data_IF_682549626851
#
_entry.id   IF_682549626851
#
_cell.length_a   1.000
_cell.length_b   1.000
_cell.length_c   1.000
_cell.angle_alpha   90.00
_cell.angle_beta   90.00
_cell.angle_gamma   90.00
#
_symmetry.space_group_name_H-M   'P 1'
#
loop_
_entity.id
_entity.type
_entity.pdbx_description
1 polymer ?
#
# COMPACT_ATOMS: atom_id res chain seq x y z
N UNK A 1 -9.72 -8.92 26.55
CA UNK A 1 -9.01 -7.56 27.54
C UNK A 1 -9.11 -6.28 27.44
N UNK A 2 -8.88 -6.13 28.68
CA UNK A 2 -8.68 -4.30 28.94
C UNK A 2 -7.04 -4.40 28.46
N UNK A 3 -7.33 -2.90 27.80
CA UNK A 3 -5.59 -1.98 27.40
C UNK A 3 -5.91 -0.86 28.51
N UNK A 4 -4.75 -0.36 29.12
CA UNK A 4 -4.95 1.43 29.40
C UNK A 4 -4.44 2.61 27.83
N UNK A 5 -3.89 1.70 27.36
CA UNK A 5 -3.47 2.28 25.79
C UNK A 5 -3.99 1.60 24.78
N UNK A 6 -3.95 1.93 23.27
CA UNK A 6 -4.38 1.47 21.97
C UNK A 6 -3.63 2.08 20.84
N UNK A 7 -3.22 1.54 20.18
CA UNK A 7 -2.76 2.40 18.87
C UNK A 7 -3.73 1.43 17.85
N UNK A 8 -4.49 2.26 17.07
CA UNK A 8 -4.87 1.63 15.50
C UNK A 8 -3.96 1.53 14.86
N UNK A 9 -3.70 0.74 14.17
CA UNK A 9 -2.42 0.74 12.86
C UNK A 9 -2.86 0.15 11.97
N UNK A 10 -3.83 -0.34 11.65
CA UNK A 10 -4.70 -1.23 10.62
C UNK A 10 -5.25 0.30 9.22
N UNK A 11 -5.24 -0.42 8.29
CA UNK A 11 -5.86 0.06 6.99
C UNK A 11 -7.34 1.43 7.21
N UNK A 12 -7.43 2.56 6.72
CA UNK A 12 -8.14 3.18 7.24
C UNK A 12 -9.93 2.01 7.21
N UNK A 13 -10.17 1.34 6.17
CA UNK A 13 -11.58 0.71 6.00
C UNK A 13 -11.85 -0.17 7.20
N UNK A 14 -10.48 -0.32 7.95
CA UNK A 14 -10.72 -1.07 9.07
C UNK A 14 -10.71 -0.06 10.49
N UNK A 15 -10.16 0.78 10.44
CA UNK A 15 -9.77 1.84 11.64
C UNK A 15 -11.16 2.63 11.63
N UNK A 16 -11.89 3.22 10.96
CA UNK A 16 -13.13 3.58 10.99
C UNK A 16 -14.39 2.87 12.03
N UNK A 17 -14.24 1.72 11.11
CA UNK A 17 -15.34 1.08 12.11
C UNK A 17 -14.81 0.80 13.52
N UNK A 18 -13.61 0.52 13.81
CA UNK A 18 -13.32 -0.17 15.28
C UNK A 18 -13.27 1.23 15.46
N UNK A 19 -13.30 2.40 15.88
CA UNK A 19 -13.65 3.83 16.37
C UNK A 19 -14.55 4.00 16.57
N UNK A 20 -15.78 3.34 15.66
CA UNK A 20 -16.79 3.98 15.64
C UNK A 20 -17.89 2.96 16.64
N UNK A 21 -17.29 1.90 16.87
CA UNK A 21 -17.83 0.80 17.66
C UNK A 21 -17.28 1.30 19.59
N UNK A 22 -16.25 2.01 19.73
CA UNK A 22 -15.91 2.23 20.83
C UNK A 22 -16.70 3.76 21.49
N UNK A 23 -17.44 4.43 20.00
CA UNK A 23 -18.66 5.31 20.51
C UNK A 23 -18.10 6.62 20.44
N UNK A 24 -18.54 7.93 20.67
CA UNK A 24 -18.47 8.93 21.06
C UNK A 24 -17.30 10.06 20.38
N UNK A 25 -16.71 9.25 19.31
CA UNK A 25 -15.72 9.90 18.06
C UNK A 25 -16.42 10.20 16.89
N UNK A 26 -17.72 10.70 16.54
CA UNK A 26 -17.90 10.64 15.36
C UNK A 26 -17.48 11.43 14.32
N UNK A 27 -16.99 12.42 14.64
CA UNK A 27 -15.97 13.50 14.05
C UNK A 27 -14.59 12.42 13.24
N UNK A 28 -13.92 11.73 14.44
CA UNK A 28 -12.89 10.93 14.00
C UNK A 28 -12.72 9.83 12.93
N UNK A 29 -14.36 9.49 13.25
CA UNK A 29 -14.53 8.32 12.12
C UNK A 29 -14.77 8.93 10.93
N UNK A 30 -15.83 9.64 10.81
CA UNK A 30 -16.05 10.85 9.31
C UNK A 30 -14.71 11.44 8.84
N UNK A 31 -13.84 11.70 9.75
CA UNK A 31 -12.62 11.98 9.48
C UNK A 31 -11.46 11.03 8.80
N UNK A 32 -11.83 10.13 9.32
CA UNK A 32 -11.39 8.39 8.73
C UNK A 32 -11.84 8.16 7.54
N UNK A 33 -13.24 8.02 7.37
CA UNK A 33 -14.25 7.57 6.33
C UNK A 33 -13.94 8.07 5.05
N UNK A 34 -13.32 9.73 5.50
CA UNK A 34 -13.51 10.31 4.73
C UNK A 34 -12.32 10.56 3.34
N UNK A 35 -11.01 9.55 3.91
CA UNK A 35 -10.02 9.28 3.51
C UNK A 35 -10.50 8.37 2.11
N UNK A 36 -9.86 8.68 0.78
CA UNK A 36 -9.85 7.51 -0.04
C UNK A 36 -8.74 6.80 -0.06
N UNK A 37 -9.04 5.37 -1.01
CA UNK A 37 -8.35 4.41 -0.70
C UNK A 37 -8.37 3.76 -2.28
N UNK A 38 -6.78 3.74 -2.39
CA UNK A 38 -6.30 2.67 -3.96
C UNK A 38 -6.40 1.29 -3.78
N UNK A 39 -7.07 0.26 -4.39
CA UNK A 39 -6.25 -0.61 -4.49
C UNK A 39 -5.30 -1.54 -5.32
N UNK A 40 -4.49 -2.25 -5.38
CA UNK A 40 -3.71 -2.71 -5.98
C UNK A 40 -3.47 -4.58 -6.27
N UNK A 41 -3.11 -4.86 -7.70
CA UNK A 41 -2.58 -6.11 -7.90
C UNK A 41 -0.69 -6.20 -7.56
N UNK A 42 -0.42 -7.02 -7.66
CA UNK A 42 0.88 -7.79 -7.74
C UNK A 42 1.05 -8.85 -8.65
N UNK A 43 1.47 -8.76 -9.76
CA UNK A 43 1.98 -10.12 -10.05
C UNK A 43 3.49 -10.54 -10.05
N UNK A 44 3.92 -11.19 -9.13
CA UNK A 44 5.03 -11.69 -9.11
C UNK A 44 5.31 -12.81 -9.81
N UNK A 45 6.76 -13.00 -10.82
CA UNK A 45 7.17 -13.67 -11.66
C UNK A 45 8.38 -14.16 -11.62
N UNK A 46 8.69 -15.73 -12.14
CA UNK A 46 9.95 -15.60 -11.51
C UNK A 46 9.92 -16.60 -13.65
N UNK A 47 11.38 -15.68 -14.42
CA UNK A 47 11.59 -15.90 -15.78
C UNK A 47 11.96 -16.30 -15.96
N UNK A 48 12.25 -17.75 -16.95
CA UNK A 48 13.78 -18.44 -17.57
C UNK A 48 15.11 -16.95 -17.83
N UNK A 49 16.02 -17.35 -18.03
CA UNK A 49 17.54 -16.24 -17.64
C UNK A 49 17.42 -16.51 -19.33
N UNK A 50 17.30 -16.87 -20.10
CA UNK A 50 17.36 -16.70 -21.63
C UNK A 50 16.65 -14.99 -21.78
N UNK A 51 15.43 -14.56 -21.07
CA UNK A 51 15.10 -13.06 -20.85
C UNK A 51 16.16 -12.49 -21.11
N UNK A 52 16.35 -10.93 -21.70
CA UNK A 52 17.46 -10.31 -21.58
C UNK A 52 16.24 -9.12 -21.08
N UNK A 53 17.12 -9.29 -19.71
CA UNK A 53 16.05 -7.85 -18.55
C UNK A 53 16.97 -6.61 -18.86
N UNK A 54 16.04 -5.22 -19.32
CA UNK A 54 16.94 -4.28 -18.87
C UNK A 54 17.51 -3.82 -17.73
N UNK A 55 18.91 -2.85 -17.79
CA UNK A 55 19.46 -2.75 -16.89
C UNK A 55 18.76 -1.23 -16.05
N UNK A 56 17.75 -1.85 -15.65
CA UNK A 56 17.21 -1.11 -14.88
C UNK A 56 16.59 -1.42 -13.79
N UNK A 57 16.74 -1.03 -12.59
CA UNK A 57 15.21 -1.59 -11.31
C UNK A 57 14.33 -1.70 -11.60
N UNK A 58 13.74 -1.12 -12.51
CA UNK A 58 12.29 -1.34 -13.12
C UNK A 58 11.79 -0.11 -13.82
N UNK A 59 10.59 0.08 -13.91
CA UNK A 59 9.67 0.72 -14.87
C UNK A 59 8.64 1.63 -13.84
N UNK A 60 8.23 2.88 -14.08
CA UNK A 60 7.41 3.42 -13.50
C UNK A 60 6.35 4.13 -15.28
N UNK A 61 5.13 3.73 -14.99
CA UNK A 61 4.32 4.09 -16.35
C UNK A 61 3.80 5.50 -15.82
N UNK A 62 3.92 6.39 -16.56
CA UNK A 62 2.95 7.91 -16.53
C UNK A 62 1.45 7.16 -16.53
N UNK A 63 0.72 8.58 -15.81
CA UNK A 63 -1.00 8.20 -15.85
C UNK A 63 -1.38 8.37 -17.00
N UNK A 64 -0.97 8.93 -17.95
CA UNK A 64 -1.46 9.28 -19.20
C UNK A 64 -1.27 7.82 -20.41
N UNK A 65 0.01 7.17 -20.07
CA UNK A 65 0.08 5.70 -21.09
C UNK A 65 -1.08 4.95 -20.93
N UNK A 66 -1.43 4.28 -21.98
CA UNK A 66 -2.20 3.62 -22.44
C UNK A 66 -1.85 2.32 -22.40
N UNK A 67 -1.43 2.26 -21.17
CA UNK A 67 -1.16 0.69 -20.59
C UNK A 67 -1.75 -0.45 -19.52
N UNK A 68 -2.30 -1.15 -18.90
CA UNK A 68 -3.01 -1.41 -17.85
C UNK A 68 -1.91 -2.12 -16.26
N UNK A 69 -0.73 -1.75 -16.82
CA UNK A 69 0.15 -1.87 -15.64
C UNK A 69 0.38 -0.39 -14.92
N UNK A 70 1.13 0.13 -13.92
CA UNK A 70 1.45 1.27 -13.40
C UNK A 70 3.01 1.11 -12.92
N UNK A 71 3.45 0.10 -12.70
CA UNK A 71 4.88 -0.22 -12.05
C UNK A 71 5.39 -1.75 -12.71
N UNK A 72 6.42 -2.11 -13.18
CA UNK A 72 7.43 -2.98 -13.18
C UNK A 72 8.50 -2.72 -12.39
N UNK A 73 8.98 -4.15 -11.41
CA UNK A 73 10.34 -3.98 -10.91
C UNK A 73 11.21 -5.22 -11.02
N UNK A 74 12.10 -5.12 -11.74
CA UNK A 74 13.64 -6.00 -12.23
C UNK A 74 13.97 -6.01 -10.75
N UNK A 75 13.66 -7.40 -9.90
CA UNK A 75 13.27 -7.20 -9.01
C UNK A 75 15.06 -8.40 -8.66
N UNK A 76 15.59 -9.24 -9.86
CA UNK A 76 16.86 -9.38 -9.50
C UNK A 76 17.74 -8.59 -9.92
N UNK A 77 17.28 -7.54 -10.58
CA UNK A 77 18.64 -6.75 -11.20
C UNK A 77 18.84 -5.40 -9.72
N UNK A 78 17.45 -5.50 -9.70
CA UNK A 78 17.39 -4.27 -8.23
C UNK A 78 18.12 -5.10 -6.73
N UNK A 79 18.03 -6.21 -6.47
CA UNK A 79 18.73 -6.89 -5.37
C UNK A 79 19.63 -7.85 -5.65
N UNK A 80 20.86 -7.60 -6.07
CA UNK A 80 21.94 -8.65 -6.63
C UNK A 80 21.74 -10.15 -5.70
N UNK A 81 21.78 -10.20 -4.16
CA UNK A 81 21.33 -11.82 -3.64
C UNK A 81 19.99 -12.34 -4.27
N UNK A 82 19.40 -11.79 -4.66
CA UNK A 82 17.98 -12.91 -5.77
C UNK A 82 18.05 -12.99 -6.80
N UNK A 83 19.23 -12.40 -7.06
CA UNK A 83 20.17 -12.79 -8.32
C UNK A 83 20.53 -14.59 -8.54
N UNK A 84 20.52 -15.32 -7.81
CA UNK A 84 20.94 -16.13 -7.51
C UNK A 84 19.95 -17.83 -7.69
N UNK A 85 19.09 -17.14 -7.55
CA UNK A 85 17.90 -18.18 -8.60
C UNK A 85 17.91 -18.61 -9.72
N UNK A 86 17.35 -20.13 -9.80
CA UNK A 86 17.51 -20.39 -11.29
C UNK A 86 16.69 -19.11 -12.43
N UNK A 87 15.72 -18.38 -11.61
CA UNK A 87 14.99 -17.60 -12.70
C UNK A 87 15.63 -16.20 -12.22
N UNK A 88 14.71 -15.08 -13.24
CA UNK A 88 14.96 -13.55 -12.93
C UNK A 88 13.33 -13.74 -12.01
N UNK A 89 13.82 -12.81 -10.66
CA UNK A 89 12.58 -12.50 -10.53
C UNK A 89 12.21 -11.17 -10.95
N UNK A 90 10.62 -10.73 -11.50
CA UNK A 90 9.65 -9.91 -11.91
C UNK A 90 8.64 -9.31 -10.81
N UNK A 91 8.27 -8.30 -11.05
CA UNK A 91 6.78 -7.65 -10.46
C UNK A 91 6.48 -6.86 -11.22
N UNK A 92 5.09 -7.07 -11.55
CA UNK A 92 4.23 -5.85 -11.93
C UNK A 92 3.08 -5.67 -11.57
N UNK A 93 2.63 -4.56 -10.90
CA UNK A 93 1.69 -3.60 -10.36
C UNK A 93 0.99 -3.09 -11.30
N UNK A 94 -0.69 -3.38 -11.08
CA UNK A 94 -1.71 -3.06 -11.56
C UNK A 94 -2.34 -2.21 -10.41
N UNK A 95 -3.63 -1.72 -10.84
CA UNK A 95 -4.74 -0.59 -10.35
C UNK A 95 -4.10 0.64 -9.72
N UNK A 96 -4.61 1.94 -9.61
CA UNK A 96 -4.20 3.28 -9.87
C UNK A 96 -5.53 3.39 -8.81
N UNK A 97 -5.48 4.71 -8.16
CA UNK A 97 -7.01 6.03 -8.00
C UNK A 97 -7.86 5.87 -8.82
N UNK A 98 -9.20 5.38 -8.82
CA UNK A 98 -10.33 5.35 -9.82
C UNK A 98 -9.74 4.56 -11.35
N UNK A 99 -9.05 3.64 -11.11
CA UNK A 99 -8.74 2.77 -12.40
C UNK A 99 -8.61 1.58 -11.44
N UNK A 100 -9.91 0.62 -11.25
CA UNK A 100 -10.29 -0.89 -10.10
C UNK A 100 -10.53 -1.39 -11.53
N UNK A 101 -11.01 -1.18 -12.83
CA UNK A 101 -11.15 -1.91 -13.40
C UNK A 101 -10.56 -3.30 -13.82
N UNK A 102 -9.07 -3.26 -14.20
CA UNK A 102 -8.10 -4.05 -14.07
C UNK A 102 -8.19 -5.19 -13.10
N UNK A 103 -8.56 -4.52 -11.90
CA UNK A 103 -8.57 -5.32 -10.60
C UNK A 103 -9.74 -6.53 -10.87
N UNK A 104 -10.87 -6.22 -11.40
CA UNK A 104 -11.95 -7.32 -11.54
C UNK A 104 -11.43 -8.52 -12.42
N UNK A 105 -9.99 -8.27 -13.06
CA UNK A 105 -9.64 -9.61 -13.84
C UNK A 105 -9.11 -10.75 -12.80
N UNK A 106 -9.78 -12.17 -12.87
CA UNK A 106 -9.21 -12.83 -12.31
C UNK A 106 -7.85 -13.03 -12.32
N UNK A 107 -7.46 -14.00 -11.68
CA UNK A 107 -5.45 -13.98 -11.24
C UNK A 107 -5.34 -14.81 -12.39
N UNK A 108 -5.70 -15.59 -13.60
CA UNK A 108 -4.99 -16.17 -14.76
C UNK A 108 -4.81 -14.88 -15.98
N UNK A 109 -5.87 -14.02 -15.91
CA UNK A 109 -5.90 -12.99 -17.02
C UNK A 109 -5.26 -12.35 -16.03
N UNK A 110 -4.71 -11.72 -15.16
CA UNK A 110 -4.05 -10.76 -14.55
C UNK A 110 -2.35 -11.21 -14.51
N UNK A 111 -1.93 -12.76 -14.32
CA UNK A 111 -0.68 -13.19 -14.86
C UNK A 111 -0.33 -12.64 -16.73
N UNK A 112 -1.33 -13.48 -17.19
CA UNK A 112 -1.52 -12.99 -18.65
C UNK A 112 -1.09 -11.60 -19.17
N UNK A 113 -0.99 -10.84 -18.58
CA UNK A 113 -1.53 -9.20 -18.97
C UNK A 113 -0.03 -9.01 -18.43
N UNK A 114 0.54 -8.97 -17.59
CA UNK A 114 1.60 -9.11 -16.42
C UNK A 114 2.55 -9.51 -17.36
N UNK A 115 2.15 -10.70 -18.19
CA UNK A 115 3.24 -11.58 -19.25
C UNK A 115 3.33 -10.50 -20.38
N UNK A 116 2.14 -10.19 -20.85
CA UNK A 116 2.39 -9.04 -22.15
C UNK A 116 2.68 -7.85 -21.77
N UNK A 117 3.00 -7.17 -20.84
CA UNK A 117 3.51 -6.21 -20.15
C UNK A 117 5.06 -6.44 -20.09
N UNK A 118 5.70 -7.32 -19.54
CA UNK A 118 6.86 -7.68 -19.48
C UNK A 118 7.58 -7.99 -20.67
N UNK A 119 6.77 -8.93 -21.84
CA UNK A 119 7.26 -8.80 -23.15
C UNK A 119 7.35 -7.63 -23.71
N UNK A 120 6.46 -6.65 -23.90
CA UNK A 120 6.59 -5.45 -24.43
C UNK A 120 7.99 -4.56 -24.09
N UNK A 121 8.06 -4.48 -22.47
CA UNK A 121 9.70 -4.23 -22.23
C UNK A 121 10.29 -4.81 -22.67
N UNK A 122 10.45 -5.99 -22.52
CA UNK A 122 12.03 -6.97 -23.14
C UNK A 122 11.81 -6.77 -24.69
N UNK A 123 10.61 -6.87 -25.38
CA UNK A 123 10.64 -7.38 -26.82
C UNK A 123 10.98 -8.20 -27.21
N UNK A 124 10.79 -9.28 -26.61
CA UNK A 124 10.54 -10.93 -26.72
C UNK A 124 9.55 -11.43 -25.26
N UNK A 125 9.20 -12.67 -26.11
CA UNK A 125 8.18 -13.33 -24.51
C UNK A 125 8.81 -14.30 -23.96
N UNK A 126 8.61 -13.47 -22.50
CA UNK A 126 9.55 -14.56 -21.18
C UNK A 126 9.09 -15.87 -21.78
N UNK A 127 9.50 -16.86 -20.98
CA UNK A 127 9.10 -18.11 -20.41
C UNK A 127 8.99 -17.59 -18.96
N UNK A 128 7.79 -18.15 -18.53
CA UNK A 128 7.24 -17.68 -17.12
C UNK A 128 7.37 -19.35 -16.16
N UNK A 129 8.68 -19.49 -15.34
CA UNK A 129 8.59 -20.55 -14.50
C UNK A 129 8.09 -20.93 -13.53
N UNK A 130 7.42 -20.04 -13.03
CA UNK A 130 6.31 -19.26 -11.80
C UNK A 130 5.50 -18.08 -12.22
N UNK A 131 4.39 -17.80 -11.52
CA UNK A 131 3.69 -16.44 -11.20
C UNK A 131 2.76 -16.63 -9.81
N UNK A 132 2.91 -15.60 -9.31
CA UNK A 132 1.71 -15.33 -7.87
C UNK A 132 1.00 -14.05 -8.34
N UNK A 133 0.02 -14.25 -8.25
CA UNK A 133 -0.95 -12.91 -7.75
C UNK A 133 -0.93 -12.61 -6.34
N UNK A 134 -0.86 -11.57 -6.15
CA UNK A 134 -1.43 -11.19 -4.65
C UNK A 134 -2.31 -9.22 -4.77
N UNK A 135 -3.78 -9.73 -4.32
CA UNK A 135 -3.94 -8.37 -4.28
C UNK A 135 -4.04 -7.80 -2.80
N UNK A 136 -4.58 -6.35 -2.95
CA UNK A 136 -4.02 -5.46 -1.75
C UNK A 136 -5.57 -4.70 -1.94
N UNK A 137 -6.42 -5.04 -1.15
CA UNK A 137 -7.62 -4.25 -1.08
C UNK A 137 -7.51 -3.08 -0.61
N UNK A 138 -8.11 -1.87 -1.16
CA UNK A 138 -8.35 -0.25 -0.11
C UNK A 138 -6.83 -0.24 0.57
N UNK A 139 -5.86 -0.49 0.07
CA UNK A 139 -4.41 -0.69 1.40
C UNK A 139 -3.64 0.47 0.98
N UNK A 140 -4.18 1.41 -0.17
CA UNK A 140 -3.25 2.94 -0.07
C UNK A 140 -3.64 4.10 -0.11
N UNK A 141 -3.33 4.48 0.92
CA UNK A 141 -4.45 6.23 1.41
C UNK A 141 -4.05 7.32 0.53
N UNK A 142 -4.85 7.96 -0.10
CA UNK A 142 -4.82 9.08 -0.77
C UNK A 142 -4.42 10.67 -0.06
N UNK A 143 -3.54 10.62 -0.29
CA UNK A 143 -2.74 11.68 0.66
C UNK A 143 -3.13 12.86 -0.12
N UNK A 144 -4.02 13.84 -0.20
CA UNK A 144 -4.55 14.84 -0.94
C UNK A 144 -4.50 16.49 -0.26
N UNK A 145 -4.70 17.71 -0.94
CA UNK A 145 -4.99 18.88 -0.01
C UNK A 145 -5.87 18.84 1.20
N UNK A 146 -5.56 19.38 2.24
CA UNK A 146 -6.35 19.31 3.66
C UNK A 146 -6.45 18.17 4.52
N UNK A 147 -5.55 17.08 4.13
CA UNK A 147 -5.10 15.84 4.43
C UNK A 147 -4.56 15.94 5.69
N UNK A 148 -4.02 16.81 6.32
CA UNK A 148 -2.62 17.21 7.42
C UNK A 148 -3.70 17.79 8.45
N UNK A 149 -5.12 18.94 7.71
CA UNK A 149 -6.14 19.34 9.12
C UNK A 149 -6.91 18.22 9.16
N UNK A 150 -7.27 16.91 8.12
CA UNK A 150 -8.22 16.16 8.61
C UNK A 150 -7.61 14.90 9.94
N UNK A 151 -6.46 15.16 9.26
CA UNK A 151 -5.78 13.89 10.48
C UNK A 151 -5.61 14.80 11.63
N UNK A 152 -5.21 15.71 11.87
CA UNK A 152 -4.70 16.83 13.22
C UNK A 152 -6.64 16.84 14.01
N UNK A 153 -7.82 16.89 13.07
CA UNK A 153 -8.86 16.98 13.78
C UNK A 153 -9.13 15.39 14.12
N UNK A 154 -8.84 14.78 13.69
CA UNK A 154 -8.93 13.50 14.07
C UNK A 154 -8.13 13.01 15.64
N UNK A 155 -7.21 13.40 15.99
CA UNK A 155 -6.42 13.10 16.68
C UNK A 155 -6.90 14.16 17.73
N UNK A 156 -7.61 15.58 17.39
CA UNK A 156 -7.71 16.20 18.95
C UNK A 156 -9.06 16.04 19.36
N UNK A 157 -9.56 15.10 18.43
CA UNK A 157 -11.02 14.77 18.95
C UNK A 157 -10.77 13.05 19.75
N UNK A 158 -9.81 12.16 19.33
CA UNK A 158 -9.48 11.45 20.09
C UNK A 158 -8.98 12.08 21.78
N UNK A 159 -8.00 12.54 21.11
CA UNK A 159 -7.15 13.09 22.68
C UNK A 159 -8.23 14.04 23.43
N UNK A 160 -9.12 14.19 23.23
CA UNK A 160 -10.82 14.72 24.26
C UNK A 160 -11.70 13.69 24.88
N UNK A 161 -12.08 12.68 23.89
CA UNK A 161 -13.02 11.94 23.96
C UNK A 161 -12.44 10.10 24.46
N UNK A 162 -11.45 10.02 24.11
CA UNK A 162 -10.69 8.38 23.57
C UNK A 162 -9.35 8.96 24.26
N UNK A 163 -8.40 9.68 25.43
CA UNK A 163 -7.53 9.25 25.85
C UNK A 163 -7.18 8.38 26.21
N UNK A 164 -5.73 7.86 25.50
CA UNK A 164 -5.05 6.49 25.39
C UNK A 164 -5.01 5.88 24.14
N UNK A 165 -5.90 6.57 23.33
CA UNK A 165 -6.17 6.03 21.90
C UNK A 165 -5.49 7.04 20.62
N UNK A 166 -4.65 6.15 19.90
CA UNK A 166 -3.94 6.57 18.74
C UNK A 166 -4.56 6.11 17.42
N UNK A 167 -4.38 6.73 16.67
CA UNK A 167 -4.25 6.06 14.90
C UNK A 167 -2.71 6.49 14.58
N UNK A 168 -2.20 5.21 13.34
CA UNK A 168 -1.00 5.86 13.07
C UNK A 168 -0.88 4.89 11.66
N UNK A 169 0.52 4.87 10.98
CA UNK A 169 0.49 4.18 10.04
C UNK A 169 0.51 5.01 8.19
N UNK A 170 0.36 4.67 7.14
CA UNK A 170 0.54 5.12 6.30
C UNK A 170 -1.04 6.03 6.15
N UNK A 171 -2.06 5.85 6.09
CA UNK A 171 -3.00 6.97 6.45
C UNK A 171 -2.91 8.29 7.07
N UNK A 172 -2.01 8.33 7.92
CA UNK A 172 -1.72 9.46 8.99
C UNK A 172 -0.82 10.29 8.21
N UNK A 173 0.70 10.47 7.70
CA UNK A 173 1.72 11.54 7.53
C UNK A 173 1.90 10.24 6.39
N UNK A 174 1.89 9.27 5.53
CA UNK A 174 2.47 9.25 4.38
C UNK A 174 2.46 7.71 4.14
N UNK A 175 2.14 7.05 3.18
CA UNK A 175 2.04 5.52 3.02
C UNK A 175 3.33 4.95 2.71
N UNK A 176 4.84 5.78 2.85
CA UNK A 176 6.49 5.13 2.90
C UNK A 176 6.83 4.80 4.37
N UNK A 177 8.14 3.47 3.95
CA UNK A 177 8.08 3.23 5.48
C UNK A 177 8.48 4.43 6.59
N UNK A 178 9.08 4.90 6.36
CA UNK A 178 9.96 6.22 7.16
C UNK A 178 8.66 6.83 7.75
N UNK A 179 7.55 7.12 7.29
CA UNK A 179 6.41 7.98 7.67
C UNK A 179 5.42 7.03 8.38
N UNK A 180 5.20 5.69 8.29
CA UNK A 180 4.37 4.64 8.95
C UNK A 180 5.47 4.87 10.44
N UNK A 181 6.97 4.74 10.59
CA UNK A 181 7.55 4.77 11.25
C UNK A 181 7.69 5.91 12.38
N UNK A 182 7.66 7.26 11.74
CA UNK A 182 7.48 8.71 12.26
C UNK A 182 6.10 8.77 12.81
N UNK A 183 5.25 8.40 12.07
CA UNK A 183 3.92 8.71 12.81
C UNK A 183 3.46 7.55 14.15
N UNK A 184 4.09 6.51 14.53
CA UNK A 184 4.13 5.82 15.13
C UNK A 184 5.08 5.90 16.80
N UNK A 185 6.44 6.74 16.37
CA UNK A 185 7.12 7.08 16.80
C UNK A 185 6.41 8.53 17.96
N UNK A 186 5.90 9.26 16.70
CA UNK A 186 5.29 10.75 17.36
C UNK A 186 3.89 9.93 18.31
N UNK A 187 3.15 9.24 17.97
CA UNK A 187 1.94 8.53 19.05
C UNK A 187 2.46 8.26 19.81
N UNK A 188 3.49 7.05 20.17
CA UNK A 188 4.16 6.99 20.96
C UNK A 188 4.32 7.52 22.41
N UNK A 189 4.95 8.60 21.97
CA UNK A 189 5.57 9.91 22.38
C UNK A 189 4.24 10.42 23.08
N UNK A 190 3.38 11.24 22.53
CA UNK A 190 1.84 11.22 23.00
C UNK A 190 1.67 11.01 23.39
N UNK A 191 1.41 9.10 23.81
CA UNK A 191 0.31 8.62 25.08
C UNK A 191 1.70 8.40 26.12
N UNK A 192 2.84 8.06 26.11
CA UNK A 192 3.69 8.53 26.85
C UNK A 192 3.90 9.77 27.64
N UNK A 193 3.62 10.79 27.13
CA UNK A 193 2.85 12.30 27.84
C UNK A 193 2.04 12.23 28.86
N UNK A 194 0.78 11.65 28.19
CA UNK A 194 -0.68 11.79 28.42
C UNK A 194 -0.53 10.46 29.73
N UNK A 195 0.55 9.80 30.18
CA UNK A 195 0.58 8.68 31.06
C UNK A 195 1.02 9.19 32.28
N UNK A 196 0.04 9.13 33.02
CA UNK A 196 0.35 9.74 34.74
C UNK A 196 -0.29 7.91 35.50
N UNK A 197 0.90 7.69 35.82
CA UNK A 197 0.55 6.21 36.73
C UNK A 197 -0.34 6.23 37.95
#
# INVERSE_FOLDING_TARGET
EDADLVVVAVPVPHAAPLLAAAGGVDGAVSGLSGIRTASSAVVAMEVDRGLDLPELSGVLVATDEPVPFKAMTFTSRKWPHLDTRPGHLVRVSFGRLDDDDVLTADDIALARMAESALAGVCGSAPTILYSRVRRWEDALAEIGPGHADRIAGVRAELADRLPGVEVVGGATEGVGVPACIGSARAAARRLAAGWQD
#
